data_IF_239938311007
#
_entry.id   IF_239938311007
#
_cell.length_a   1.000
_cell.length_b   1.000
_cell.length_c   1.000
_cell.angle_alpha   90.00
_cell.angle_beta   90.00
_cell.angle_gamma   90.00
#
_symmetry.space_group_name_H-M   'P 1'
#
loop_
_entity.id
_entity.type
_entity.pdbx_description
1 polymer ?
#
# COMPACT_ATOMS: atom_id res chain seq x y z
N UNK A 1 -5.30 -15.26 -1.87
CA UNK A 1 -4.67 -13.87 -1.23
C UNK A 1 -2.97 -13.70 -1.32
N UNK A 2 -2.45 -12.88 -2.48
CA UNK A 2 -0.79 -13.04 -2.65
C UNK A 2 -0.13 -12.96 -1.36
N UNK A 3 1.45 -13.46 -1.35
CA UNK A 3 2.38 -13.26 -0.02
C UNK A 3 2.30 -12.23 0.32
N UNK A 4 2.78 -11.09 -0.78
CA UNK A 4 2.38 -9.71 -0.84
C UNK A 4 1.39 -9.07 -0.04
N UNK A 5 0.46 -9.62 -0.76
CA UNK A 5 -0.80 -8.83 0.14
C UNK A 5 -0.99 -9.00 1.38
N UNK A 6 -0.56 -10.36 2.21
CA UNK A 6 -0.96 -10.91 3.49
C UNK A 6 0.13 -9.76 4.30
N UNK A 7 1.62 -9.73 3.94
CA UNK A 7 2.48 -9.13 3.94
C UNK A 7 2.27 -7.53 4.33
N UNK A 8 1.61 -6.46 3.36
CA UNK A 8 0.77 -5.66 3.58
C UNK A 8 -0.10 -5.67 4.47
N UNK A 9 -1.13 -6.68 4.63
CA UNK A 9 -1.78 -6.42 5.75
C UNK A 9 -1.20 -6.47 7.34
N UNK A 10 -0.37 -7.48 7.42
CA UNK A 10 0.34 -7.44 8.45
C UNK A 10 0.75 -6.55 9.18
N UNK A 11 1.11 -5.38 8.07
CA UNK A 11 2.09 -4.12 7.94
C UNK A 11 1.19 -3.27 8.87
N UNK A 12 0.20 -3.36 7.89
CA UNK A 12 -1.07 -2.22 8.54
C UNK A 12 -1.86 -2.24 9.70
N UNK A 13 -2.21 -3.51 10.10
CA UNK A 13 -2.65 -4.20 11.63
C UNK A 13 -1.65 -3.95 12.32
N UNK A 14 -0.30 -4.11 12.11
CA UNK A 14 0.65 -3.80 13.41
C UNK A 14 0.93 -2.12 13.67
N UNK A 15 0.82 -1.77 12.84
CA UNK A 15 1.53 -0.35 12.69
C UNK A 15 0.09 0.81 12.40
N UNK A 16 -0.83 0.54 12.45
CA UNK A 16 -1.88 1.56 12.11
C UNK A 16 -2.81 0.45 13.41
N UNK A 17 -2.59 0.96 14.23
CA UNK A 17 -3.74 0.39 15.70
C UNK A 17 -5.21 0.72 15.69
N UNK A 18 -5.60 1.96 14.73
CA UNK A 18 -6.48 2.35 14.75
C UNK A 18 -7.63 1.90 13.60
N UNK A 19 -6.75 0.43 12.46
CA UNK A 19 -7.68 -0.33 12.08
C UNK A 19 -8.76 -0.80 12.41
N UNK A 20 -8.19 -1.23 13.82
CA UNK A 20 -8.98 -2.01 14.90
C UNK A 20 -9.55 -3.41 13.94
N UNK A 21 -10.86 -3.68 14.09
CA UNK A 21 -11.79 -4.61 13.19
C UNK A 21 -12.03 -4.34 11.59
N UNK A 22 -11.73 -3.47 10.90
CA UNK A 22 -11.62 -3.12 9.55
C UNK A 22 -11.64 -4.65 8.45
N UNK A 23 -12.31 -5.31 8.45
CA UNK A 23 -12.14 -6.49 7.40
C UNK A 23 -11.21 -5.85 5.98
N UNK A 24 -10.15 -5.99 6.39
CA UNK A 24 -8.83 -5.66 5.40
C UNK A 24 -8.87 -6.13 4.35
N UNK A 25 -9.20 -6.65 2.88
CA UNK A 25 -9.29 -7.65 2.21
C UNK A 25 -8.26 -6.87 0.80
N UNK A 26 -8.33 -7.18 -0.19
CA UNK A 26 -7.69 -6.70 -1.57
C UNK A 26 -8.42 -5.58 -2.27
N UNK A 27 -9.61 -5.35 -2.23
CA UNK A 27 -10.00 -4.74 -2.38
C UNK A 27 -10.66 -3.11 -2.08
N UNK A 28 -9.56 -3.50 -0.43
CA UNK A 28 -10.07 -2.39 0.60
C UNK A 28 -8.62 -1.10 0.16
N UNK A 29 -9.74 0.02 -0.24
CA UNK A 29 -8.71 1.52 -0.46
C UNK A 29 -7.81 1.66 0.52
N UNK A 30 -7.05 2.69 0.20
CA UNK A 30 -6.12 3.18 1.42
C UNK A 30 -7.25 4.55 2.21
N UNK A 31 -7.96 4.99 1.50
CA UNK A 31 -8.87 6.12 2.00
C UNK A 31 -9.16 4.98 3.13
N UNK A 32 -9.87 3.98 2.94
CA UNK A 32 -10.81 3.69 4.33
C UNK A 32 -10.73 3.29 5.17
N UNK A 33 -8.97 3.39 5.30
CA UNK A 33 -8.17 2.80 6.75
C UNK A 33 -8.13 4.66 7.63
N UNK A 34 -8.63 4.48 8.73
CA UNK A 34 -9.52 5.26 9.58
C UNK A 34 -7.70 6.35 9.97
N UNK A 35 -8.31 7.41 9.48
CA UNK A 35 -6.71 8.26 9.89
C UNK A 35 -5.84 8.62 8.85
N UNK A 36 -6.35 7.90 7.78
CA UNK A 36 -5.19 8.10 5.85
C UNK A 36 -5.47 9.54 5.78
N UNK A 37 -4.17 9.82 6.35
CA UNK A 37 -3.56 11.01 5.82
C UNK A 37 -2.01 11.36 5.05
N UNK A 38 -1.62 12.09 4.70
CA UNK A 38 -0.11 12.53 3.99
C UNK A 38 0.56 11.96 4.94
N UNK A 39 0.99 12.07 6.65
CA UNK A 39 1.57 11.29 6.99
C UNK A 39 1.65 10.02 7.19
N UNK A 40 0.60 9.09 7.37
CA UNK A 40 0.27 7.88 7.45
C UNK A 40 0.56 7.04 6.11
N UNK A 41 0.38 7.86 5.04
CA UNK A 41 1.24 7.25 3.66
C UNK A 41 2.73 7.62 3.23
N UNK A 42 3.07 8.74 4.08
CA UNK A 42 4.77 8.37 4.32
C UNK A 42 5.21 7.61 4.92
N UNK A 43 4.25 7.06 6.34
CA UNK A 43 4.70 5.91 6.82
C UNK A 43 4.62 4.90 6.32
N UNK A 44 3.87 4.36 5.64
CA UNK A 44 3.51 3.04 4.69
C UNK A 44 4.49 3.15 3.26
N UNK A 45 5.13 4.34 2.88
CA UNK A 45 6.29 4.11 1.45
C UNK A 45 7.47 3.73 3.22
N UNK A 46 7.77 4.27 4.07
CA UNK A 46 9.09 3.77 4.42
C UNK A 46 8.80 2.41 4.88
N UNK A 47 7.65 1.59 5.15
CA UNK A 47 7.94 0.21 5.65
C UNK A 47 7.52 -0.32 4.44
N UNK A 48 7.17 0.05 3.31
CA UNK A 48 7.41 -0.54 1.67
C UNK A 48 8.70 -0.57 1.29
N UNK A 49 9.52 0.02 1.44
CA UNK A 49 10.93 0.35 1.49
C UNK A 49 11.76 -1.06 2.37
N UNK A 50 11.71 -0.60 3.81
CA UNK A 50 12.22 -2.06 5.14
C UNK A 50 11.87 -3.09 4.20
N UNK A 51 10.40 -3.19 4.02
CA UNK A 51 10.45 -4.85 4.00
C UNK A 51 10.34 -5.32 2.71
N UNK A 52 10.41 -4.72 1.71
CA UNK A 52 10.15 -5.11 0.32
C UNK A 52 11.37 -3.96 -0.57
N UNK A 53 12.06 -3.34 -0.10
CA UNK A 53 13.19 -2.83 -0.78
C UNK A 53 12.70 -1.95 -1.96
N UNK A 54 11.53 -1.71 -1.96
CA UNK A 54 10.56 -0.81 -3.19
C UNK A 54 10.37 0.42 -2.73
N UNK A 55 10.67 1.66 -3.36
CA UNK A 55 9.83 2.80 -3.34
C UNK A 55 8.83 3.09 -4.04
N UNK A 56 7.61 3.26 -3.23
CA UNK A 56 6.59 3.39 -3.71
C UNK A 56 5.79 5.07 -4.19
N UNK A 57 6.43 5.83 -4.68
CA UNK A 57 6.09 7.13 -4.86
C UNK A 57 4.76 7.49 -4.03
N UNK A 58 4.20 8.87 -3.24
CA UNK A 58 3.20 9.35 -2.79
C UNK A 58 1.94 9.50 -3.46
N UNK A 59 1.95 9.77 -4.68
CA UNK A 59 0.62 10.01 -5.70
C UNK A 59 0.27 8.42 -5.96
N UNK A 60 0.92 7.19 -5.52
CA UNK A 60 0.26 5.97 -5.38
C UNK A 60 -0.33 5.66 -4.75
N UNK A 61 -0.10 6.31 -3.64
CA UNK A 61 -0.50 5.70 -2.02
C UNK A 61 -1.66 6.88 -1.61
N UNK A 62 -2.38 7.37 -2.50
CA UNK A 62 -3.87 7.85 -2.58
C UNK A 62 -5.23 7.32 -2.06
N UNK A 63 -6.04 7.89 -1.61
CA UNK A 63 -7.43 7.26 -1.00
C UNK A 63 -7.82 6.62 -1.73
N UNK A 64 -7.26 6.20 -3.05
CA UNK A 64 -7.76 5.75 -4.57
C UNK A 64 -7.24 4.05 -4.15
N UNK A 65 -6.29 3.70 -4.59
CA UNK A 65 -5.64 3.23 -4.28
C UNK A 65 -6.04 2.10 -3.67
N UNK A 66 -6.04 0.41 -3.91
CA UNK A 66 -6.41 -0.32 -3.23
C UNK A 66 -5.10 -1.57 -2.73
N UNK A 67 -4.86 -2.05 -1.72
CA UNK A 67 -4.70 -2.95 -1.34
C UNK A 67 -3.61 -4.06 -2.58
N UNK A 68 -4.56 -4.35 -3.74
CA UNK A 68 -4.19 -5.40 -4.44
C UNK A 68 -3.27 -4.46 -5.44
N UNK A 69 -3.53 -3.28 -5.50
CA UNK A 69 -2.73 -2.48 -6.98
C UNK A 69 -1.45 -2.30 -6.12
N UNK A 70 -1.96 -2.26 -4.93
CA UNK A 70 0.05 -1.95 -3.75
C UNK A 70 0.77 -3.25 -3.91
N UNK A 71 0.25 -4.32 -4.03
CA UNK A 71 0.73 -5.85 -4.01
C UNK A 71 1.23 -5.86 -5.41
N UNK A 72 0.48 -5.30 -6.21
CA UNK A 72 0.78 -5.21 -7.49
C UNK A 72 2.10 -4.35 -7.85
N UNK A 73 2.12 -3.28 -7.42
CA UNK A 73 3.11 -2.26 -7.48
C UNK A 73 4.64 -3.21 -7.02
N UNK A 74 4.42 -3.52 -6.01
CA UNK A 74 5.31 -4.36 -5.25
C UNK A 74 6.04 -5.84 -5.75
N UNK A 75 5.46 -6.84 -6.21
CA UNK A 75 5.49 -7.71 -7.18
C UNK A 75 5.80 -7.01 -8.26
N UNK A 76 6.03 -6.44 -9.45
CA UNK A 76 5.89 -6.27 -10.63
C UNK A 76 6.28 -4.37 -10.61
N UNK A 77 7.36 -3.61 -9.97
CA UNK A 77 8.02 -2.25 -9.77
C UNK A 77 7.83 -1.97 -11.43
N UNK A 78 8.97 -2.91 -11.83
CA UNK A 78 9.17 -2.49 -13.35
C UNK A 78 8.12 -2.45 -14.37
N UNK A 79 7.15 -3.51 -14.28
CA UNK A 79 5.89 -3.03 -15.28
C UNK A 79 5.03 -1.68 -15.13
N UNK A 80 5.45 -1.18 -13.82
CA UNK A 80 3.65 0.44 -13.30
C UNK A 80 5.07 1.36 -14.14
N UNK A 81 6.15 1.77 -13.51
CA UNK A 81 7.32 2.49 -14.39
C UNK A 81 7.00 2.60 -15.51
N UNK A 82 6.71 2.05 -16.66
CA UNK A 82 6.62 1.55 -18.04
C UNK A 82 5.16 2.33 -18.35
N UNK A 83 4.29 2.34 -17.23
CA UNK A 83 2.41 2.82 -17.64
C UNK A 83 2.75 4.27 -17.25
N UNK A 84 3.47 4.30 -16.99
CA UNK A 84 3.69 6.17 -16.12
C UNK A 84 4.27 6.68 -17.11
N UNK A 85 5.42 6.28 -17.71
CA UNK A 85 6.68 6.79 -18.47
C UNK A 85 5.67 6.87 -20.33
N UNK A 86 4.36 6.73 -20.12
CA UNK A 86 3.92 6.55 -21.29
C UNK A 86 2.63 7.67 -21.73
N UNK A 87 2.37 8.43 -20.27
CA UNK A 87 1.18 9.96 -20.37
C UNK A 87 2.37 10.84 -20.85
#
# INVERSE_FOLDING_TARGET
MSATLKKIREILLENFPEIGDLEIGAETRLGRIPGWDSMVAVNLQMFLDEFFHVVVILDLLNEETTLADLAGYIENPGAMARAAAKL
#
